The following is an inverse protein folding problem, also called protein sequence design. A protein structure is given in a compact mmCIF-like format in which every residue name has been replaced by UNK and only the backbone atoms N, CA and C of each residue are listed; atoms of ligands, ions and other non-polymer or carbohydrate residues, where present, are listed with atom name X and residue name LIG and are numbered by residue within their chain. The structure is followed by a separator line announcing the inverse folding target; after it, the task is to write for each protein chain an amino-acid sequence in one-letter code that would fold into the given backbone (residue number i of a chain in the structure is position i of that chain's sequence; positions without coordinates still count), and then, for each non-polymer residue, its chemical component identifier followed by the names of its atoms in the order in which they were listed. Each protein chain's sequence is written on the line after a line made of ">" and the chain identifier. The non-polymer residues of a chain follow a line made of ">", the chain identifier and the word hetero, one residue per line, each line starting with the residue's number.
data_IF_465155076825
#
_entry.id   IF_465155076825
#
_cell.length_a   1.000
_cell.length_b   1.000
_cell.length_c   1.000
_cell.angle_alpha   90.00
_cell.angle_beta   90.00
_cell.angle_gamma   90.00
#
_symmetry.space_group_name_H-M   'P 1'
#
loop_
_entity.id
_entity.type
_entity.pdbx_description
1 polymer ?
#
# COMPACT_ATOMS: atom_id res chain seq x y z
N UNK A 1 9.28 -20.08 0.40
CA UNK A 1 8.72 -18.49 0.71
C UNK A 1 8.92 -17.78 1.97
N UNK A 2 9.28 -16.71 2.61
CA UNK A 2 9.95 -16.30 3.09
C UNK A 2 8.68 -14.73 3.54
N UNK A 3 8.23 -14.57 4.44
CA UNK A 3 7.52 -13.38 5.55
C UNK A 3 8.46 -12.37 5.49
N UNK A 4 8.48 -11.36 5.28
CA UNK A 4 9.48 -10.17 5.58
C UNK A 4 9.08 -9.17 6.49
N UNK A 5 8.17 -8.59 6.32
CA UNK A 5 7.92 -7.57 7.12
C UNK A 5 6.24 -7.33 7.08
N UNK A 6 5.52 -6.67 8.50
CA UNK A 6 4.19 -6.67 8.93
C UNK A 6 3.99 -5.16 8.43
N UNK A 7 3.04 -4.84 7.89
CA UNK A 7 2.39 -3.48 6.76
C UNK A 7 0.85 -3.30 6.79
N UNK A 8 0.58 -3.72 8.04
CA UNK A 8 -0.57 -3.19 9.27
C UNK A 8 -1.72 -4.60 9.19
N UNK A 9 -2.68 -3.38 9.39
CA UNK A 9 -4.08 -4.78 9.62
C UNK A 9 -4.97 -4.86 8.59
N UNK A 10 -5.49 -5.83 8.74
CA UNK A 10 -6.49 -6.87 7.66
C UNK A 10 -7.79 -6.42 8.30
N UNK A 11 -8.13 -5.52 7.38
CA UNK A 11 -9.76 -4.94 7.83
C UNK A 11 -10.64 -6.13 7.57
N UNK A 12 -11.06 -6.99 7.39
CA UNK A 12 -11.89 -8.26 7.19
C UNK A 12 -11.71 -9.10 8.73
N UNK A 13 -10.65 -9.07 9.85
CA UNK A 13 -10.42 -10.17 10.58
C UNK A 13 -9.62 -9.27 11.65
N UNK A 14 -9.30 -8.27 11.45
CA UNK A 14 -8.66 -7.21 12.18
C UNK A 14 -7.10 -7.70 12.49
N UNK A 15 -6.83 -8.75 12.26
CA UNK A 15 -5.13 -9.49 12.10
C UNK A 15 -4.11 -8.79 10.96
N UNK A 16 -2.73 -8.89 11.88
CA UNK A 16 -1.72 -8.33 11.25
C UNK A 16 -1.66 -8.83 9.55
N UNK A 17 -1.43 -7.89 8.63
CA UNK A 17 -1.29 -8.10 7.19
C UNK A 17 0.31 -8.53 7.30
N UNK A 18 1.06 -9.13 6.92
CA UNK A 18 2.79 -9.05 6.42
C UNK A 18 2.91 -9.45 5.05
N UNK A 19 4.07 -8.98 4.78
CA UNK A 19 4.64 -9.52 3.41
C UNK A 19 5.06 -10.63 3.24
N UNK A 20 5.13 -10.88 1.75
CA UNK A 20 5.62 -12.62 2.08
C UNK A 20 6.70 -12.08 0.27
N UNK A 21 7.94 -13.25 0.41
CA UNK A 21 8.42 -13.45 -1.07
C UNK A 21 8.22 -14.62 -1.62
N UNK A 22 7.91 -14.63 -2.84
CA UNK A 22 8.60 -16.42 -2.97
C UNK A 22 9.72 -16.57 -3.64
N UNK A 23 10.05 -17.86 -4.07
CA UNK A 23 11.33 -18.10 -4.16
C UNK A 23 11.67 -17.33 -6.04
N UNK A 24 10.51 -17.28 -6.58
CA UNK A 24 10.42 -16.34 -7.97
C UNK A 24 10.49 -14.96 -8.00
N UNK A 25 11.02 -14.78 -6.70
CA UNK A 25 11.23 -13.00 -6.13
C UNK A 25 9.83 -12.51 -6.50
N UNK A 26 8.53 -13.20 -6.85
CA UNK A 26 6.81 -12.18 -6.42
C UNK A 26 6.99 -11.70 -4.97
N UNK A 27 6.58 -11.01 -5.22
CA UNK A 27 5.79 -10.01 -3.34
C UNK A 27 4.48 -9.80 -3.31
N UNK A 28 3.65 -10.26 -1.94
CA UNK A 28 2.41 -10.41 -2.11
C UNK A 28 2.23 -9.52 -0.40
N UNK A 29 1.35 -9.63 -0.18
CA UNK A 29 0.96 -8.95 1.50
C UNK A 29 0.18 -10.67 1.30
N UNK A 30 -0.22 -10.51 2.54
CA UNK A 30 -1.20 -11.73 2.99
C UNK A 30 -1.48 -11.68 4.41
N UNK A 31 -2.86 -11.33 4.74
CA UNK A 31 -3.23 -11.75 6.53
C UNK A 31 -3.32 -13.28 6.01
N UNK A 32 -2.41 -13.62 7.54
CA UNK A 32 -2.43 -15.47 7.83
C UNK A 32 -4.08 -15.78 8.30
N UNK A 33 -4.73 -15.64 8.89
CA UNK A 33 -5.98 -15.52 9.61
C UNK A 33 -7.11 -15.92 8.71
N UNK A 34 -7.37 -15.12 7.42
CA UNK A 34 -8.72 -15.46 6.92
C UNK A 34 -7.88 -15.27 5.56
N UNK A 35 -6.66 -15.63 5.44
CA UNK A 35 -6.16 -15.42 4.06
C UNK A 35 -6.39 -15.08 2.97
N UNK A 36 -6.62 -13.92 3.06
CA UNK A 36 -6.80 -12.89 1.98
C UNK A 36 -5.35 -12.58 1.74
N UNK A 37 -5.09 -12.19 0.79
CA UNK A 37 -3.57 -11.62 -0.20
C UNK A 37 -3.89 -10.90 -1.42
N UNK A 38 -2.73 -10.51 -1.98
CA UNK A 38 -3.09 -9.44 -2.45
C UNK A 38 -1.51 -8.94 -3.34
N UNK A 39 -1.43 -8.83 -4.27
CA UNK A 39 -0.02 -8.34 -5.27
C UNK A 39 1.03 -7.35 -4.94
N UNK A 40 1.89 -7.51 -4.53
CA UNK A 40 3.03 -6.34 -4.32
C UNK A 40 3.97 -5.63 -5.23
N UNK A 41 4.25 -4.34 -5.48
CA UNK A 41 5.26 -4.78 -6.61
C UNK A 41 6.42 -5.10 -6.81
N UNK A 42 7.59 -5.47 -7.58
CA UNK A 42 8.35 -6.78 -7.57
C UNK A 42 9.78 -5.93 -7.09
N UNK A 43 9.97 -4.88 -7.18
CA UNK A 43 10.89 -3.74 -6.80
C UNK A 43 10.64 -2.67 -6.41
N UNK A 44 11.75 -1.76 -5.27
CA UNK A 44 11.10 -1.19 -4.35
C UNK A 44 11.57 -1.34 -2.80
N UNK A 45 11.40 -0.58 -1.86
CA UNK A 45 11.06 -0.77 -0.52
C UNK A 45 9.81 -0.35 -0.55
N UNK A 46 9.36 -1.30 0.47
CA UNK A 46 7.83 -0.89 1.20
C UNK A 46 7.90 -0.52 2.27
N UNK A 47 7.22 0.27 2.67
CA UNK A 47 6.83 1.03 4.15
C UNK A 47 5.48 0.93 4.41
N UNK A 48 4.92 1.27 4.81
CA UNK A 48 3.50 1.33 6.06
C UNK A 48 3.15 3.10 5.80
N UNK A 49 2.05 3.60 4.97
CA UNK A 49 1.93 5.18 5.53
C UNK A 49 0.94 5.18 6.90
N UNK A 50 0.73 4.48 7.27
CA UNK A 50 0.31 4.63 8.53
C UNK A 50 -1.57 4.94 7.92
N UNK A 51 -1.53 5.56 6.60
CA UNK A 51 -3.05 6.12 6.15
C UNK A 51 -3.87 4.53 5.63
N UNK A 52 -5.24 4.55 5.82
CA UNK A 52 -6.03 3.76 5.29
C UNK A 52 -6.60 4.40 4.08
N UNK A 53 -7.08 2.97 3.19
CA UNK A 53 -7.66 3.48 2.09
C UNK A 53 -9.38 3.69 2.49
N UNK A 54 -9.48 4.55 1.99
CA UNK A 54 -11.29 4.94 2.01
C UNK A 54 -12.38 4.39 1.85
N UNK A 55 -12.10 2.78 0.89
CA UNK A 55 -13.21 2.45 0.34
C UNK A 55 -12.74 1.19 0.87
N UNK A 56 -11.40 0.65 0.67
CA UNK A 56 -11.37 -1.24 1.85
C UNK A 56 -10.78 -0.97 2.62
N UNK A 57 -10.36 0.36 3.58
CA UNK A 57 -9.70 0.48 4.97
C UNK A 57 -8.57 -0.55 4.60
N UNK A 58 -8.11 -1.32 3.48
CA UNK A 58 -6.79 -1.50 3.79
C UNK A 58 -5.92 -0.38 3.94
N UNK A 59 -4.67 -1.38 4.40
CA UNK A 59 -3.14 0.22 4.53
C UNK A 59 -2.67 0.53 3.51
N UNK A 60 -2.45 1.82 3.34
CA UNK A 60 -2.05 2.26 1.73
C UNK A 60 -0.56 2.06 2.34
N UNK A 61 0.30 1.38 1.01
CA UNK A 61 1.67 1.05 1.18
C UNK A 61 2.35 2.24 0.50
N UNK A 62 3.55 2.91 0.82
CA UNK A 62 4.53 4.02 0.27
C UNK A 62 5.25 2.48 -0.60
N UNK A 63 5.84 3.09 -1.66
CA UNK A 63 6.46 2.36 -2.89
C UNK A 63 7.92 3.20 -3.21
N UNK A 64 9.12 2.86 -2.58
CA UNK A 64 10.06 3.87 -3.13
C UNK A 64 10.86 2.79 -4.39
N UNK A 65 11.36 3.46 -5.15
CA UNK A 65 12.85 2.97 -5.77
C UNK A 65 13.83 4.46 -6.33
N UNK A 66 14.83 4.15 -6.43
CA UNK A 66 15.78 4.96 -6.75
C UNK A 66 15.61 5.15 -7.92
N UNK A 67 15.26 5.10 -9.13
CA UNK A 67 14.99 5.83 -10.37
C UNK A 67 13.92 6.37 -10.49
N UNK A 68 12.58 6.49 -9.48
CA UNK A 68 11.38 6.40 -9.65
C UNK A 68 10.47 7.54 -8.25
N UNK A 69 9.66 8.20 -8.69
CA UNK A 69 9.03 8.92 -7.28
C UNK A 69 8.14 8.28 -6.59
N UNK A 70 8.20 7.99 -5.19
CA UNK A 70 7.26 6.79 -4.50
C UNK A 70 6.45 7.53 -4.65
N UNK A 71 5.28 6.05 -5.00
CA UNK A 71 3.69 5.90 -5.12
C UNK A 71 3.10 5.39 -3.76
N UNK A 72 1.81 5.50 -4.02
CA UNK A 72 1.35 4.51 -2.54
C UNK A 72 0.44 3.61 -3.68
N UNK A 73 0.32 2.22 -3.24
CA UNK A 73 -0.08 1.04 -3.65
C UNK A 73 -1.28 0.74 -2.34
N UNK A 74 -2.29 -0.20 -3.05
CA UNK A 74 -3.09 -0.82 -2.38
C UNK A 74 -3.38 -2.21 -2.65
N UNK A 75 -4.41 -2.54 -2.59
CA UNK A 75 -5.01 -4.22 -2.93
C UNK A 75 -5.93 -4.04 -4.21
N UNK A 76 -6.76 -2.74 -4.18
CA UNK A 76 -7.52 -2.22 -5.07
C UNK A 76 -7.67 -1.12 -5.35
N UNK A 77 -8.35 -0.08 -6.53
CA UNK A 77 -8.33 1.19 -6.52
C UNK A 77 -8.94 2.10 -5.47
N UNK A 78 -8.22 2.65 -4.54
CA UNK A 78 -8.92 3.08 -3.19
C UNK A 78 -9.86 4.88 -3.53
N UNK A 79 -9.65 4.87 -4.79
CA UNK A 79 -10.61 6.26 -5.29
C UNK A 79 -11.46 6.23 -6.33
N UNK A 80 -12.81 6.49 -6.05
CA UNK A 80 -13.81 6.38 -7.38
C UNK A 80 -14.03 7.89 -8.35
N UNK A 81 -12.67 8.12 -8.12
CA UNK A 81 -12.60 9.36 -8.47
C UNK A 81 -12.02 9.34 -10.55
N UNK A 82 -13.28 9.81 -11.29
CA UNK A 82 -12.57 9.37 -12.90
C UNK A 82 -11.27 10.09 -13.58
N UNK A 83 -10.82 11.75 -12.53
CA UNK A 83 -10.04 12.06 -12.66
C UNK A 83 -9.08 12.16 -11.82
N UNK A 84 -8.09 12.04 -12.24
CA UNK A 84 -7.23 12.79 -10.78
C UNK A 84 -7.02 13.68 -10.08
N UNK A 85 -6.65 15.03 -10.57
CA UNK A 85 -6.93 16.04 -10.82
C UNK A 85 -7.80 17.00 -9.52
N UNK A 86 -9.17 16.43 -10.40
CA UNK A 86 -10.49 16.84 -9.40
C UNK A 86 -11.27 16.02 -8.42
N UNK A 87 -10.05 14.66 -8.17
CA UNK A 87 -10.79 14.02 -6.45
C UNK A 87 -9.92 14.92 -5.10
N UNK A 88 -11.17 15.57 -4.37
CA UNK A 88 -10.59 16.08 -3.15
C UNK A 88 -9.86 15.27 -2.56
N UNK A 89 -10.27 13.67 -2.23
CA UNK A 89 -9.51 12.86 -1.29
C UNK A 89 -7.96 12.55 -2.04
N UNK A 90 -7.92 12.73 -2.94
CA UNK A 90 -6.59 12.64 -3.35
C UNK A 90 -5.58 13.68 -3.26
N UNK A 91 -6.32 15.54 -3.22
CA UNK A 91 -5.89 16.45 -2.87
C UNK A 91 -5.45 16.39 -1.11
N UNK A 92 -6.15 15.76 -0.37
CA UNK A 92 -6.08 15.49 1.14
C UNK A 92 -5.08 14.56 0.97
N UNK A 93 -4.98 13.64 0.40
CA UNK A 93 -4.10 12.47 0.62
C UNK A 93 -2.61 13.07 0.21
N UNK A 94 -2.30 14.27 -1.22
CA UNK A 94 -1.25 14.61 -1.32
C UNK A 94 -0.59 15.94 -0.17
N UNK A 95 -1.39 16.36 0.21
CA UNK A 95 -1.47 17.06 1.19
C UNK A 95 -0.69 16.43 2.84
N UNK A 96 -0.99 15.47 2.78
CA UNK A 96 -0.19 14.48 3.90
C UNK A 96 0.88 14.09 3.01
N UNK A 97 0.70 13.66 2.00
CA UNK A 97 2.61 12.65 1.62
C UNK A 97 3.42 14.59 1.90
N UNK A 98 3.09 15.64 1.42
CA UNK A 98 4.20 16.54 1.77
C UNK A 98 4.16 16.74 3.15
N UNK A 99 3.38 16.60 3.63
CA UNK A 99 3.70 16.37 5.41
C UNK A 99 4.53 15.50 5.94
N UNK A 100 4.45 14.42 5.41
CA UNK A 100 5.26 12.89 5.57
C UNK A 100 6.21 13.11 5.11
N UNK A 101 7.04 14.04 4.29
CA UNK A 101 8.19 14.40 3.45
C UNK A 101 8.63 13.03 2.18
N UNK A 102 7.08 12.63 2.34
CA UNK A 102 7.50 11.19 1.06
C UNK A 102 7.20 12.24 -0.34
N UNK A 103 8.23 12.59 -0.96
CA UNK A 103 8.28 13.41 -2.27
C UNK A 103 8.32 12.99 -3.47
N UNK A 104 7.07 12.95 -4.42
CA UNK A 104 6.86 12.10 -5.44
C UNK A 104 5.31 11.85 -6.12
N UNK A 105 5.13 13.31 -7.15
CA UNK A 105 3.79 13.11 -7.41
C UNK A 105 4.29 12.23 -9.21
#
# INVERSE_FOLDING_TARGET
>A
MRKLDEIGICPNCDCTISTFKTNNYKRFAKCEICGLSYALPKRGSISNSALLCPRTKFPLLIIEKKDHKAYFWSDQPCFSCIKYDQCETIKELITEFEELQVYGY
#
